data_IF_571642985250
#
_entry.id   IF_571642985250
#
_cell.length_a   1.000
_cell.length_b   1.000
_cell.length_c   1.000
_cell.angle_alpha   90.00
_cell.angle_beta   90.00
_cell.angle_gamma   90.00
#
_symmetry.space_group_name_H-M   'P 1'
#
loop_
_entity.id
_entity.type
_entity.pdbx_description
1 polymer ?
#
# COMPACT_ATOMS: atom_id res chain seq x y z
N UNK A 1 -4.12 -15.54 9.91
CA UNK A 1 -3.97 -16.21 8.37
C UNK A 1 -4.00 -14.74 7.41
N UNK A 2 -4.60 -14.25 6.78
CA UNK A 2 -4.08 -13.17 5.67
C UNK A 2 -3.33 -11.96 6.65
N UNK A 3 -3.66 -11.29 7.48
CA UNK A 3 -2.87 -10.85 7.99
C UNK A 3 -1.89 -10.82 8.83
N UNK A 4 -1.22 -11.75 8.55
CA UNK A 4 0.36 -12.26 9.18
C UNK A 4 1.17 -12.78 7.84
N UNK A 5 0.57 -13.04 6.51
CA UNK A 5 1.35 -13.25 5.41
C UNK A 5 1.57 -11.94 4.65
N UNK A 6 0.45 -10.80 4.77
CA UNK A 6 0.80 -9.43 4.24
C UNK A 6 2.00 -8.84 5.37
N UNK A 7 1.79 -9.21 6.88
CA UNK A 7 3.50 -8.80 7.21
C UNK A 7 4.58 -9.48 6.84
N UNK A 8 4.45 -10.78 6.88
CA UNK A 8 5.36 -11.43 6.08
C UNK A 8 5.92 -11.11 4.83
N UNK A 9 5.33 -10.69 3.90
CA UNK A 9 5.49 -9.98 2.80
C UNK A 9 5.94 -8.70 2.53
N UNK A 10 5.94 -7.94 3.91
CA UNK A 10 6.43 -6.68 4.18
C UNK A 10 7.62 -6.73 5.25
N UNK A 11 8.48 -8.07 4.87
CA UNK A 11 9.31 -7.90 6.03
C UNK A 11 9.11 -7.54 7.40
N UNK A 12 8.06 -7.35 7.85
CA UNK A 12 7.58 -7.09 9.57
C UNK A 12 7.18 -8.01 10.21
N UNK A 13 7.44 -9.20 10.12
CA UNK A 13 6.70 -10.51 10.79
C UNK A 13 7.74 -10.43 11.83
N UNK A 14 7.58 -10.76 13.16
CA UNK A 14 8.65 -11.33 14.32
C UNK A 14 9.43 -12.71 13.75
N UNK A 15 10.78 -12.92 14.21
CA UNK A 15 10.99 -14.15 14.06
C UNK A 15 10.23 -15.50 14.08
N UNK A 16 9.78 -15.21 15.25
CA UNK A 16 9.24 -16.27 15.78
C UNK A 16 7.69 -16.64 14.73
N UNK A 17 6.90 -16.45 14.73
CA UNK A 17 5.76 -16.45 13.80
C UNK A 17 6.67 -16.22 12.22
N UNK A 18 7.55 -16.15 11.74
CA UNK A 18 8.17 -16.27 10.58
C UNK A 18 8.69 -17.47 10.50
N UNK A 19 9.19 -17.94 11.49
CA UNK A 19 9.57 -19.48 11.84
C UNK A 19 8.44 -20.79 11.34
N UNK A 20 6.92 -20.07 12.33
CA UNK A 20 6.45 -21.43 12.31
C UNK A 20 5.47 -21.06 11.33
N UNK A 21 5.27 -19.81 10.29
CA UNK A 21 4.84 -19.83 8.69
C UNK A 21 5.87 -20.55 7.51
N UNK A 22 7.02 -20.11 8.03
CA UNK A 22 8.18 -21.19 7.16
C UNK A 22 7.59 -22.59 7.11
N UNK A 23 7.57 -22.96 8.29
CA UNK A 23 7.30 -24.42 9.12
C UNK A 23 5.99 -25.27 7.77
N UNK A 24 4.93 -24.12 7.69
CA UNK A 24 3.73 -24.26 7.29
C UNK A 24 4.07 -24.38 5.69
N UNK A 25 4.74 -23.58 5.31
CA UNK A 25 4.81 -23.60 4.28
C UNK A 25 5.75 -24.62 3.16
N UNK A 26 6.38 -25.01 3.97
CA UNK A 26 7.34 -25.98 3.22
C UNK A 26 6.37 -27.77 3.59
N UNK A 27 5.54 -27.38 4.66
CA UNK A 27 4.85 -28.76 4.60
C UNK A 27 3.64 -28.88 3.61
N UNK A 28 2.87 -27.63 3.46
CA UNK A 28 1.83 -27.28 2.69
C UNK A 28 1.75 -26.87 1.24
N UNK A 29 1.61 -27.78 0.12
CA UNK A 29 1.60 -27.23 -1.13
C UNK A 29 0.69 -26.23 -1.62
N UNK A 30 -0.60 -26.54 -1.19
CA UNK A 30 -1.22 -25.73 -1.44
C UNK A 30 -1.24 -24.16 -0.73
N UNK A 31 -0.82 -23.71 0.23
CA UNK A 31 -0.05 -22.83 1.34
C UNK A 31 0.93 -21.86 -0.11
N UNK A 32 2.09 -22.88 -0.52
CA UNK A 32 2.57 -22.38 -1.05
C UNK A 32 2.64 -21.65 -2.58
N UNK A 33 1.13 -22.67 -3.15
CA UNK A 33 1.05 -22.41 -4.99
C UNK A 33 0.64 -20.58 -4.38
N UNK A 34 -0.85 -20.90 -3.09
CA UNK A 34 -1.26 -19.62 -2.89
C UNK A 34 -0.20 -18.22 -2.81
N UNK A 35 0.76 -18.62 -2.25
CA UNK A 35 1.87 -17.85 -1.70
C UNK A 35 2.39 -17.35 -3.08
N UNK A 36 3.02 -18.13 -3.87
CA UNK A 36 3.51 -17.82 -5.25
C UNK A 36 2.34 -17.26 -6.11
N UNK A 37 1.15 -17.48 -6.21
CA UNK A 37 -0.17 -16.52 -6.96
C UNK A 37 -0.05 -14.98 -6.25
N UNK A 38 0.37 -14.82 -4.75
CA UNK A 38 -0.48 -13.24 -4.40
C UNK A 38 0.87 -12.68 -4.79
N UNK A 39 2.57 -13.70 -4.60
CA UNK A 39 3.76 -12.48 -5.33
C UNK A 39 3.52 -11.86 -6.29
N UNK A 40 3.30 -13.08 -7.52
CA UNK A 40 3.28 -12.60 -9.05
C UNK A 40 2.01 -11.47 -9.13
N UNK A 41 0.60 -11.51 -8.03
CA UNK A 41 -0.03 -10.93 -7.90
C UNK A 41 0.81 -9.11 -7.52
N UNK A 42 1.38 -8.91 -6.80
CA UNK A 42 1.63 -7.92 -6.08
C UNK A 42 3.02 -6.98 -6.94
N UNK A 43 3.57 -8.33 -8.01
CA UNK A 43 4.64 -7.80 -8.93
C UNK A 43 3.59 -6.92 -10.38
N UNK A 44 2.81 -7.70 -10.22
CA UNK A 44 1.50 -6.92 -11.66
C UNK A 44 1.40 -5.65 -10.93
N UNK A 45 0.72 -5.62 -10.08
CA UNK A 45 0.25 -4.17 -9.32
C UNK A 45 1.44 -3.16 -9.53
N UNK A 46 2.55 -3.50 -9.25
CA UNK A 46 4.20 -2.79 -8.72
C UNK A 46 4.25 -2.25 -10.49
N UNK A 47 4.19 -3.24 -11.25
CA UNK A 47 4.68 -2.88 -12.71
C UNK A 47 3.65 -1.94 -13.49
N UNK A 48 1.90 -2.61 -12.81
CA UNK A 48 0.64 -1.88 -13.40
C UNK A 48 1.24 -0.12 -13.71
N UNK A 49 1.24 0.87 -14.48
CA UNK A 49 1.21 1.79 -14.49
C UNK A 49 0.00 3.01 -13.81
N UNK A 50 0.64 2.92 -12.28
CA UNK A 50 -0.28 3.76 -11.62
C UNK A 50 -0.50 4.87 -12.54
N UNK A 51 -1.79 5.48 -12.57
CA UNK A 51 -1.49 6.69 -13.24
C UNK A 51 -1.53 7.39 -12.19
N UNK A 52 -0.23 7.89 -12.19
CA UNK A 52 0.11 8.95 -11.47
C UNK A 52 0.07 10.34 -12.26
N UNK A 53 -0.53 11.21 -12.29
CA UNK A 53 -0.60 12.25 -13.07
C UNK A 53 0.82 12.55 -13.88
N UNK A 54 1.35 13.26 -14.98
CA UNK A 54 2.83 13.46 -14.87
C UNK A 54 3.24 14.51 -14.16
N UNK A 55 4.54 15.00 -13.71
CA UNK A 55 4.75 15.33 -12.39
C UNK A 55 4.45 16.61 -12.46
N UNK A 56 4.61 17.35 -13.90
CA UNK A 56 3.98 18.54 -13.82
C UNK A 56 2.08 19.22 -13.02
N UNK A 57 1.64 17.72 -14.20
CA UNK A 57 -0.39 17.71 -13.49
C UNK A 57 -0.03 17.64 -12.12
N UNK A 58 0.44 17.13 -11.50
CA UNK A 58 0.89 16.94 -9.66
C UNK A 58 1.51 18.51 -9.44
N UNK A 59 1.79 18.89 -9.84
CA UNK A 59 2.62 20.24 -9.08
C UNK A 59 1.49 21.07 -9.05
N UNK A 60 0.50 21.39 -10.57
CA UNK A 60 -0.04 22.00 -10.77
C UNK A 60 -1.25 22.03 -9.84
N UNK A 61 -1.72 20.73 -10.21
CA UNK A 61 -2.69 20.15 -8.80
C UNK A 61 -3.02 20.85 -7.62
N UNK A 62 -1.65 20.61 -7.12
CA UNK A 62 -1.58 20.36 -5.63
C UNK A 62 -1.48 21.94 -5.39
N UNK A 63 -0.54 22.66 -6.22
CA UNK A 63 -0.71 24.48 -6.14
C UNK A 63 -2.34 24.99 -6.21
N UNK A 64 -3.02 24.80 -7.11
CA UNK A 64 -4.37 25.43 -7.57
C UNK A 64 -5.09 24.41 -5.87
N UNK A 65 -4.95 22.84 -5.61
CA UNK A 65 -5.48 22.82 -4.19
C UNK A 65 -5.57 24.21 -3.30
N UNK A 66 -4.23 23.86 -2.78
CA UNK A 66 -3.48 24.58 -1.26
C UNK A 66 -4.21 26.00 -1.64
N UNK A 67 -3.95 26.61 -2.59
CA UNK A 67 -4.92 28.16 -3.30
C UNK A 67 -6.54 28.33 -2.84
N UNK A 68 -7.03 27.31 -3.23
CA UNK A 68 -8.64 26.97 -2.77
C UNK A 68 -8.97 27.10 -1.50
N UNK A 69 -8.24 26.08 -0.97
CA UNK A 69 -8.24 25.33 0.88
C UNK A 69 -8.02 27.08 1.36
N UNK A 70 -6.69 27.87 1.16
CA UNK A 70 -6.84 28.79 1.32
C UNK A 70 -7.32 29.87 1.42
N UNK A 71 -8.55 30.14 0.64
CA UNK A 71 -8.94 30.91 0.43
C UNK A 71 -10.24 30.09 1.11
N UNK A 72 -10.52 28.98 1.20
CA UNK A 72 -11.87 28.35 2.12
C UNK A 72 -11.89 28.78 3.38
N UNK A 73 -10.45 28.45 4.03
CA UNK A 73 -9.96 29.10 5.38
C UNK A 73 -10.14 30.63 5.69
N UNK A 74 -9.68 31.56 4.76
CA UNK A 74 -9.60 32.51 4.92
C UNK A 74 -11.69 33.42 4.96
N UNK A 75 -12.20 32.86 4.43
CA UNK A 75 -14.01 32.68 4.19
C UNK A 75 -14.13 32.18 5.52
N UNK A 76 -13.38 30.68 6.19
CA UNK A 76 -14.07 30.52 7.13
C UNK A 76 -13.71 31.50 8.56
N UNK A 77 -14.79 32.32 9.15
CA UNK A 77 -14.80 32.86 10.41
C UNK A 77 -15.11 31.96 11.51
N UNK A 78 -14.25 31.65 12.50
CA UNK A 78 -14.47 30.94 13.17
C UNK A 78 -15.54 31.45 14.24
N UNK A 79 -17.06 31.26 14.31
CA UNK A 79 -18.03 32.31 15.16
C UNK A 79 -17.45 32.59 16.74
N UNK A 80 -18.02 34.44 16.71
CA UNK A 80 -17.97 34.92 18.06
C UNK A 80 -18.57 34.48 19.16
#
# INVERSE_FOLDING_TARGET
MFAELSTYLDEQLDDSLCEELEQHLDGCGPCKAFLASLEATIEQCRKSPAECPAGEKVVRLRKELLKNYGRVLAAFRPGT
#
